data_IF_086890710344
#
_entry.id   IF_086890710344
#
_cell.length_a   1.000
_cell.length_b   1.000
_cell.length_c   1.000
_cell.angle_alpha   90.00
_cell.angle_beta   90.00
_cell.angle_gamma   90.00
#
_symmetry.space_group_name_H-M   'P 1'
#
loop_
_entity.id
_entity.type
_entity.pdbx_description
1 polymer ?
#
# COMPACT_ATOMS: atom_id res chain seq x y z
N UNK A 1 -22.22 12.70 -6.55
CA UNK A 1 -21.51 13.38 -5.76
C UNK A 1 -20.60 12.84 -5.22
N UNK A 2 -19.22 13.67 -6.04
CA UNK A 2 -18.11 13.08 -5.41
C UNK A 2 -16.73 13.50 -4.55
N UNK A 3 -16.59 13.39 -3.31
CA UNK A 3 -14.98 13.50 -2.24
C UNK A 3 -14.15 13.39 -3.03
N UNK A 4 -13.30 13.89 -3.30
CA UNK A 4 -11.99 13.69 -4.05
C UNK A 4 -10.86 14.25 -2.95
N UNK A 5 -10.24 13.24 -2.62
CA UNK A 5 -9.23 13.65 -1.18
C UNK A 5 -8.16 13.60 -2.28
N UNK A 6 -7.12 15.21 -1.97
CA UNK A 6 -6.24 14.89 -2.94
C UNK A 6 -4.62 15.41 -1.75
N UNK A 7 -3.72 14.49 -1.85
CA UNK A 7 -2.58 15.03 -1.14
C UNK A 7 -2.08 16.20 -1.41
N UNK A 8 -1.52 17.35 -0.57
CA UNK A 8 -1.43 18.62 -0.99
C UNK A 8 0.09 18.42 -1.44
N UNK A 9 0.96 17.56 -1.00
CA UNK A 9 2.50 17.24 -1.05
C UNK A 9 2.65 16.87 -2.46
N UNK A 10 1.46 15.97 -2.80
CA UNK A 10 1.91 15.69 -3.99
C UNK A 10 0.55 16.39 -4.91
N UNK A 11 0.16 17.25 -5.04
CA UNK A 11 -0.83 17.90 -5.59
C UNK A 11 -1.29 17.87 -7.02
N UNK A 12 0.10 18.00 -8.10
CA UNK A 12 -0.03 17.91 -9.42
C UNK A 12 -0.54 16.41 -10.05
N UNK A 13 -0.30 15.32 -9.39
CA UNK A 13 -0.71 14.13 -9.61
C UNK A 13 -1.94 14.08 -9.74
N UNK A 14 -2.74 14.76 -7.95
CA UNK A 14 -3.53 13.98 -7.82
C UNK A 14 -4.87 15.32 -8.34
N UNK A 15 -4.29 16.28 -8.91
CA UNK A 15 -5.17 17.12 -9.85
C UNK A 15 -5.40 16.51 -10.98
N UNK A 16 -4.55 15.53 -11.91
CA UNK A 16 -4.96 15.00 -12.93
C UNK A 16 -5.89 13.65 -12.68
N UNK A 17 -6.41 13.20 -11.49
CA UNK A 17 -7.78 12.47 -11.70
C UNK A 17 -8.58 13.14 -11.30
N UNK A 18 -8.70 14.59 -10.69
CA UNK A 18 -9.28 15.96 -10.42
C UNK A 18 -10.21 16.13 -11.91
N UNK A 19 -8.98 16.36 -12.98
CA UNK A 19 -9.53 16.74 -14.18
C UNK A 19 -10.52 15.82 -14.78
N UNK A 20 -10.37 14.24 -14.48
CA UNK A 20 -11.21 12.80 -15.16
C UNK A 20 -12.58 13.53 -14.65
N UNK A 21 -12.69 13.95 -13.02
CA UNK A 21 -13.65 14.12 -12.45
C UNK A 21 -14.87 15.42 -12.57
N UNK A 22 -13.75 16.08 -13.37
CA UNK A 22 -14.76 17.66 -13.15
C UNK A 22 -15.81 17.40 -14.46
N UNK A 23 -15.53 16.80 -15.77
CA UNK A 23 -16.26 16.88 -16.74
C UNK A 23 -17.47 16.17 -16.29
N UNK A 24 -18.08 15.07 -15.56
CA UNK A 24 -18.90 13.89 -14.99
C UNK A 24 -20.12 15.04 -14.28
N UNK A 25 -21.47 14.95 -14.57
CA UNK A 25 -22.67 15.14 -14.02
C UNK A 25 -22.38 15.51 -12.37
N UNK A 26 -21.69 14.43 -12.05
CA UNK A 26 -21.34 14.56 -10.60
C UNK A 26 -20.63 15.75 -9.64
N UNK A 27 -21.02 16.40 -9.03
CA UNK A 27 -20.64 17.52 -7.96
C UNK A 27 -19.57 16.72 -8.22
N UNK A 28 -18.55 17.74 -7.66
CA UNK A 28 -16.81 17.37 -7.05
C UNK A 28 -16.78 18.14 -5.86
N UNK A 29 -16.35 17.81 -4.72
CA UNK A 29 -15.33 18.39 -3.33
C UNK A 29 -14.20 17.98 -3.34
N UNK A 30 -12.99 19.37 -3.32
CA UNK A 30 -11.71 18.68 -2.97
C UNK A 30 -11.61 18.81 -1.25
N UNK A 31 -10.82 17.66 -1.21
CA UNK A 31 -10.20 17.71 0.56
C UNK A 31 -9.27 17.37 0.15
N UNK A 32 -8.47 18.69 0.50
CA UNK A 32 -7.31 19.41 0.15
C UNK A 32 -6.32 18.68 1.72
N UNK A 33 -5.99 17.56 1.66
CA UNK A 33 -5.47 16.53 2.65
C UNK A 33 -3.83 16.58 2.94
N UNK A 34 -3.13 16.49 4.13
CA UNK A 34 -1.43 16.44 4.03
C UNK A 34 -0.59 17.89 4.15
N UNK A 35 -1.80 18.96 4.23
CA UNK A 35 -1.36 20.37 4.31
C UNK A 35 -0.09 20.51 5.02
N UNK A 36 0.61 19.71 6.53
CA UNK A 36 1.13 19.96 7.51
C UNK A 36 2.46 19.31 6.79
N UNK A 37 2.10 18.33 5.86
CA UNK A 37 3.38 17.25 5.47
C UNK A 37 4.33 18.51 3.85
N UNK A 38 3.12 19.15 3.39
CA UNK A 38 3.54 19.96 2.22
C UNK A 38 4.09 21.30 2.56
N UNK A 39 3.24 22.01 4.42
CA UNK A 39 4.52 22.79 4.48
C UNK A 39 5.38 22.22 5.04
N UNK A 40 6.23 21.31 6.11
CA UNK A 40 7.08 20.75 6.14
C UNK A 40 8.26 20.76 5.12
N UNK A 41 7.92 20.38 3.73
CA UNK A 41 8.84 20.45 2.41
C UNK A 41 9.04 21.82 2.19
N UNK A 42 8.44 22.78 2.64
CA UNK A 42 8.48 24.35 1.97
C UNK A 42 7.52 24.58 1.01
N UNK A 43 6.68 23.75 0.92
CA UNK A 43 5.40 24.03 -0.47
C UNK A 43 4.00 24.21 0.96
N UNK A 44 3.54 25.64 0.37
CA UNK A 44 2.75 26.46 0.67
C UNK A 44 1.67 26.21 -0.66
N UNK A 45 0.19 25.60 0.26
CA UNK A 45 -1.08 25.46 -1.12
C UNK A 45 -1.55 26.74 0.03
N UNK A 46 -2.26 27.33 -0.85
CA UNK A 46 -3.43 28.30 -0.70
C UNK A 46 -4.65 27.63 -0.91
N UNK A 47 -5.91 26.99 -0.27
CA UNK A 47 -6.90 26.47 -0.52
C UNK A 47 -7.71 27.31 -1.47
N UNK A 48 -7.76 28.59 -0.95
CA UNK A 48 -8.72 29.75 -1.38
C UNK A 48 -8.73 29.88 -2.96
N UNK A 49 -6.77 30.15 -3.18
CA UNK A 49 -6.84 30.26 -4.52
C UNK A 49 -6.90 29.08 -5.43
N UNK A 50 -7.23 27.96 -4.82
CA UNK A 50 -7.59 26.90 -5.10
C UNK A 50 -8.85 26.66 -5.58
N UNK A 51 -9.42 26.75 -4.69
CA UNK A 51 -10.84 26.66 -4.87
C UNK A 51 -11.16 27.85 -5.61
N UNK A 52 -10.38 28.69 -5.87
CA UNK A 52 -11.12 29.95 -7.43
C UNK A 52 -10.76 29.56 -8.63
N UNK A 53 -9.37 28.47 -8.41
CA UNK A 53 -8.58 28.67 -10.02
C UNK A 53 -9.70 27.19 -10.58
N UNK A 54 -10.49 25.86 -9.49
CA UNK A 54 -10.96 24.66 -9.79
C UNK A 54 -12.43 25.16 -9.98
N UNK A 55 -12.86 26.41 -9.56
CA UNK A 55 -13.97 26.31 -9.49
C UNK A 55 -14.96 25.83 -8.74
N UNK A 56 -14.64 24.75 -7.86
CA UNK A 56 -15.48 23.77 -6.73
C UNK A 56 -14.49 23.93 -5.75
N UNK A 57 -15.68 23.76 -4.44
CA UNK A 57 -15.28 23.84 -3.18
C UNK A 57 -14.03 23.20 -2.59
N UNK A 58 -13.03 23.76 -1.95
CA UNK A 58 -11.58 23.64 -1.66
C UNK A 58 -11.97 23.01 0.02
N UNK A 59 -11.59 22.24 0.55
CA UNK A 59 -11.25 22.04 2.07
C UNK A 59 -10.21 21.81 2.71
N UNK A 60 -9.00 22.26 3.07
CA UNK A 60 -8.21 21.51 3.68
C UNK A 60 -8.24 21.19 5.26
N UNK A 61 -7.41 19.71 4.94
CA UNK A 61 -7.49 18.80 5.83
C UNK A 61 -6.25 18.27 6.03
N UNK A 62 -6.40 17.66 7.62
CA UNK A 62 -5.32 16.66 7.96
C UNK A 62 -6.10 15.82 9.08
N UNK A 63 -6.40 14.91 7.58
CA UNK A 63 -7.39 13.47 8.38
C UNK A 63 -6.41 12.73 9.56
N UNK A 64 -5.77 12.86 9.73
CA UNK A 64 -4.33 11.80 10.58
C UNK A 64 -4.88 13.04 12.35
N UNK A 65 -5.23 13.91 12.40
CA UNK A 65 -5.58 14.69 13.33
C UNK A 65 -6.97 14.94 13.41
N UNK A 66 -7.63 14.80 12.58
CA UNK A 66 -9.20 14.85 12.37
C UNK A 66 -9.45 16.60 12.48
N UNK A 67 -8.97 17.23 11.80
CA UNK A 67 -9.01 18.45 11.28
C UNK A 67 -9.20 18.71 10.03
N UNK A 68 -10.22 19.54 9.46
CA UNK A 68 -11.21 19.79 8.63
C UNK A 68 -12.01 18.77 8.20
N UNK A 69 -12.45 17.44 8.77
CA UNK A 69 -13.05 16.54 8.54
C UNK A 69 -14.61 17.19 8.67
N UNK A 70 -14.57 18.24 9.74
CA UNK A 70 -15.67 18.27 9.98
C UNK A 70 -16.28 19.13 8.97
N UNK A 71 -15.56 20.62 8.64
CA UNK A 71 -15.34 21.50 7.52
C UNK A 71 -16.29 20.86 6.15
N UNK A 72 -15.55 19.69 6.58
CA UNK A 72 -15.38 19.14 4.52
C UNK A 72 -17.13 18.34 4.49
N UNK A 73 -17.35 17.51 5.83
CA UNK A 73 -18.56 17.53 5.83
C UNK A 73 -20.25 18.70 5.59
N UNK A 74 -19.09 19.61 6.46
CA UNK A 74 -20.13 20.81 6.13
C UNK A 74 -20.31 21.14 5.00
N UNK A 75 -19.67 21.62 4.28
CA UNK A 75 -19.54 21.99 2.63
C UNK A 75 -19.72 20.89 1.84
N UNK A 76 -19.99 19.51 2.13
CA UNK A 76 -20.86 18.44 1.52
C UNK A 76 -22.37 19.11 1.74
N UNK A 77 -22.32 19.20 2.69
CA UNK A 77 -24.08 19.55 2.94
C UNK A 77 -24.31 20.67 2.46
N UNK A 78 -23.80 21.82 2.34
CA UNK A 78 -24.16 23.09 2.12
C UNK A 78 -23.79 22.81 -0.04
N UNK A 79 -22.99 21.93 -0.84
CA UNK A 79 -22.96 22.01 -2.29
C UNK A 79 -24.06 20.68 -2.40
N UNK A 80 -24.89 19.59 -1.86
CA UNK A 80 -25.82 18.78 -1.57
C UNK A 80 -26.96 19.92 -1.86
N UNK A 81 -27.11 21.01 -0.68
CA UNK A 81 -28.14 21.72 -1.14
C UNK A 81 -28.58 23.07 -1.92
N UNK A 82 -27.15 22.97 -2.70
CA UNK A 82 -26.97 24.04 -3.55
C UNK A 82 -27.24 25.38 -3.22
N UNK A 83 -26.72 25.27 -2.29
CA UNK A 83 -26.06 27.01 -1.72
C UNK A 83 -24.90 27.11 -2.24
N UNK A 84 -23.55 26.52 -2.36
CA UNK A 84 -22.21 26.96 -2.91
C UNK A 84 -22.36 26.93 -4.32
N UNK A 85 -21.67 28.19 -5.12
CA UNK A 85 -21.68 27.76 -6.41
C UNK A 85 -20.70 26.60 -7.06
N UNK A 86 -21.37 26.36 -7.79
CA UNK A 86 -20.59 24.94 -8.38
C UNK A 86 -20.09 25.44 -10.09
N UNK A 87 -19.35 25.54 -10.65
CA UNK A 87 -18.63 26.29 -11.73
C UNK A 87 -17.32 25.90 -11.99
N UNK A 88 -17.21 24.59 -12.29
CA UNK A 88 -16.03 23.61 -12.53
C UNK A 88 -15.21 24.65 -13.59
N UNK A 89 -13.95 24.56 -13.39
CA UNK A 89 -13.10 25.25 -14.63
C UNK A 89 -12.57 23.56 -15.28
N UNK A 90 -12.90 22.99 -16.40
CA UNK A 90 -12.79 22.13 -17.05
C UNK A 90 -11.41 22.10 -17.60
N UNK A 91 -10.57 21.09 -18.06
CA UNK A 91 -9.15 20.86 -19.01
C UNK A 91 -10.18 21.36 -20.21
N UNK A 92 -9.02 21.95 -20.98
CA UNK A 92 -9.22 22.27 -22.62
C UNK A 92 -8.42 21.23 -23.04
N UNK A 93 -9.16 20.47 -24.36
CA UNK A 93 -8.00 19.77 -25.36
C UNK A 93 -6.85 20.84 -25.97
N UNK A 94 -5.77 20.46 -26.71
CA UNK A 94 -4.93 21.13 -27.10
C UNK A 94 -5.61 21.51 -28.30
N UNK A 95 -5.53 23.21 -29.09
CA UNK A 95 -6.20 23.59 -30.06
C UNK A 95 -6.45 23.18 -31.20
N UNK A 96 -5.56 22.14 -31.47
CA UNK A 96 -4.91 21.53 -33.00
C UNK A 96 -6.39 20.34 -32.86
N UNK A 97 -6.81 19.79 -31.72
CA UNK A 97 -7.58 18.48 -31.84
C UNK A 97 -9.45 19.14 -31.25
N UNK A 98 -9.45 20.39 -31.29
CA UNK A 98 -10.35 20.52 -30.97
C UNK A 98 -11.50 20.85 -32.07
N UNK A 99 -11.43 21.08 -33.20
CA UNK A 99 -12.38 20.94 -34.04
C UNK A 99 -12.94 19.15 -34.61
N UNK A 100 -11.66 18.38 -34.10
CA UNK A 100 -12.41 17.08 -34.17
C UNK A 100 -13.02 16.69 -32.87
N UNK A 101 -12.47 16.63 -31.83
CA UNK A 101 -13.69 16.47 -30.53
C UNK A 101 -15.14 17.31 -30.75
N UNK A 102 -14.62 18.29 -31.29
CA UNK A 102 -16.30 18.61 -31.95
C UNK A 102 -17.02 18.05 -32.71
N UNK A 103 -16.72 17.32 -33.95
CA UNK A 103 -16.96 16.47 -34.98
C UNK A 103 -17.61 15.52 -34.31
N UNK A 104 -16.75 14.72 -33.17
CA UNK A 104 -17.23 13.39 -32.61
C UNK A 104 -17.99 13.59 -31.30
N UNK A 105 -18.26 15.04 -31.25
CA UNK A 105 -18.93 15.45 -30.28
C UNK A 105 -20.87 15.13 -31.00
N UNK A 106 -20.92 16.12 -32.44
CA UNK A 106 -21.97 15.99 -33.18
C UNK A 106 -22.46 14.55 -33.43
N UNK A 107 -21.45 13.63 -33.78
CA UNK A 107 -21.73 12.22 -34.05
C UNK A 107 -22.42 11.44 -33.41
N UNK A 108 -22.06 11.59 -31.83
CA UNK A 108 -22.18 10.91 -30.67
C UNK A 108 -23.49 11.41 -29.72
N UNK A 109 -23.85 12.70 -30.06
CA UNK A 109 -25.24 13.56 -29.50
C UNK A 109 -25.92 12.56 -28.81
N UNK A 110 -26.51 12.38 -30.03
CA UNK A 110 -27.79 11.61 -29.77
C UNK A 110 -28.39 10.24 -29.29
N UNK A 111 -26.63 9.27 -29.08
CA UNK A 111 -26.56 8.41 -28.69
C UNK A 111 -26.10 7.50 -26.97
N UNK A 112 -25.24 9.32 -26.87
CA UNK A 112 -25.02 8.96 -25.23
C UNK A 112 -26.13 8.46 -24.17
N UNK A 113 -25.34 7.19 -23.37
CA UNK A 113 -26.81 7.20 -22.64
C UNK A 113 -26.14 7.94 -21.33
N UNK A 114 -27.68 8.10 -20.61
CA UNK A 114 -27.42 8.45 -19.09
C UNK A 114 -26.56 7.28 -17.95
N UNK A 115 -26.01 7.71 -17.56
CA UNK A 115 -25.77 8.98 -16.64
C UNK A 115 -24.45 10.12 -17.00
N UNK A 116 -24.11 9.27 -18.41
CA UNK A 116 -23.11 10.44 -19.07
C UNK A 116 -22.85 11.47 -19.87
N UNK A 117 -22.15 12.69 -19.58
CA UNK A 117 -22.29 13.80 -20.43
C UNK A 117 -21.58 13.15 -21.89
N UNK A 118 -21.89 14.06 -23.18
CA UNK A 118 -21.97 14.16 -23.99
C UNK A 118 -20.40 14.38 -24.31
N UNK A 119 -20.01 15.98 -23.71
CA UNK A 119 -18.59 16.08 -23.79
C UNK A 119 -17.58 15.19 -23.10
N UNK A 120 -17.84 14.40 -21.99
CA UNK A 120 -17.10 13.49 -21.08
C UNK A 120 -16.85 12.18 -22.43
N UNK A 121 -18.04 11.92 -22.71
CA UNK A 121 -17.70 10.39 -24.03
C UNK A 121 -17.22 10.79 -25.12
N UNK A 122 -17.11 11.83 -25.78
CA UNK A 122 -16.64 12.14 -26.76
C UNK A 122 -15.30 12.19 -26.65
N UNK A 123 -14.50 13.17 -25.36
CA UNK A 123 -13.30 13.01 -24.89
C UNK A 123 -13.00 11.60 -24.92
N UNK A 124 -13.95 11.11 -23.94
CA UNK A 124 -13.22 9.33 -23.92
C UNK A 124 -13.10 8.63 -24.95
N UNK A 125 -13.80 8.80 -26.16
CA UNK A 125 -13.72 8.38 -27.33
C UNK A 125 -12.48 8.45 -28.08
N UNK A 126 -12.09 10.02 -28.10
CA UNK A 126 -10.97 10.40 -28.45
C UNK A 126 -9.07 9.55 -27.32
N UNK A 127 -9.83 9.78 -26.76
CA UNK A 127 -8.70 8.87 -25.35
C UNK A 127 -8.16 7.85 -25.72
N UNK A 128 -9.15 6.67 -26.18
CA UNK A 128 -9.22 5.88 -26.43
C UNK A 128 -9.44 4.86 -25.36
N UNK A 129 -10.57 5.03 -24.52
CA UNK A 129 -11.04 4.18 -23.50
C UNK A 129 -11.68 3.22 -23.94
N UNK A 130 -11.18 1.73 -23.65
CA UNK A 130 -11.58 0.60 -24.00
C UNK A 130 -13.01 0.30 -23.53
N UNK A 131 -13.34 0.77 -22.72
CA UNK A 131 -14.55 0.52 -21.98
C UNK A 131 -15.73 1.40 -22.92
N UNK A 132 -15.56 2.45 -22.38
CA UNK A 132 -16.33 3.41 -23.27
C UNK A 132 -16.26 3.38 -24.96
N UNK A 133 -15.29 2.87 -25.48
CA UNK A 133 -15.40 2.42 -27.14
C UNK A 133 -15.86 1.50 -27.21
N UNK A 134 -16.09 0.45 -26.53
CA UNK A 134 -16.82 -0.82 -26.04
C UNK A 134 -18.35 -0.30 -26.22
N UNK A 135 -19.06 0.04 -25.08
CA UNK A 135 -20.07 0.58 -25.09
C UNK A 135 -20.86 1.26 -26.18
N UNK A 136 -20.01 2.27 -26.34
CA UNK A 136 -20.43 2.72 -27.77
C UNK A 136 -20.73 2.15 -29.32
N UNK A 137 -20.10 1.28 -28.94
CA UNK A 137 -19.48 0.41 -30.54
C UNK A 137 -20.60 -0.45 -30.66
N UNK A 138 -20.97 -1.04 -29.00
CA UNK A 138 -21.70 -2.08 -29.61
C UNK A 138 -22.96 -2.13 -28.89
N UNK A 139 -23.56 -0.91 -28.70
CA UNK A 139 -24.83 -0.86 -27.69
C UNK A 139 -25.42 0.49 -27.97
N UNK A 140 -24.80 1.80 -28.05
CA UNK A 140 -25.11 2.68 -28.29
C UNK A 140 -25.09 3.64 -29.76
N UNK A 141 -24.19 3.15 -30.59
CA UNK A 141 -24.07 3.80 -32.25
C UNK A 141 -24.56 2.71 -32.79
N UNK A 142 -25.59 2.84 -33.92
CA UNK A 142 -25.27 2.19 -35.14
C UNK A 142 -24.15 2.33 -35.85
N UNK A 143 -24.25 0.94 -36.77
CA UNK A 143 -22.88 0.14 -37.33
C UNK A 143 -22.54 1.98 -38.46
N UNK A 144 -23.08 2.49 -39.07
CA UNK A 144 -22.87 3.76 -40.03
C UNK A 144 -22.15 4.67 -39.37
N UNK A 145 -23.01 5.28 -38.33
CA UNK A 145 -22.13 6.27 -37.19
C UNK A 145 -20.89 5.91 -36.27
N UNK A 146 -20.62 4.70 -36.36
CA UNK A 146 -20.14 4.19 -35.49
C UNK A 146 -18.45 3.88 -36.40
N UNK A 147 -18.83 3.64 -37.72
CA UNK A 147 -17.94 4.00 -39.00
C UNK A 147 -17.10 5.04 -39.21
N UNK A 148 -18.13 6.42 -39.41
CA UNK A 148 -17.57 7.90 -39.27
C UNK A 148 -17.06 8.11 -37.99
N UNK A 149 -17.31 7.62 -36.55
CA UNK A 149 -16.45 8.08 -35.79
C UNK A 149 -14.95 6.94 -35.64
N UNK A 150 -15.31 5.96 -35.88
CA UNK A 150 -13.85 5.30 -36.21
C UNK A 150 -13.08 5.73 -37.21
N UNK A 151 -13.15 6.22 -38.00
CA UNK A 151 -12.73 6.67 -39.19
C UNK A 151 -11.97 7.93 -38.74
N UNK A 152 -12.57 8.39 -37.83
CA UNK A 152 -12.08 9.79 -37.33
C UNK A 152 -10.92 9.41 -36.28
N UNK A 153 -11.33 9.06 -35.56
CA UNK A 153 -10.18 8.02 -34.22
C UNK A 153 -9.04 7.45 -34.68
N UNK A 154 -9.51 6.90 -36.18
CA UNK A 154 -8.09 6.21 -36.73
C UNK A 154 -7.10 6.91 -37.71
N UNK A 155 -7.90 8.23 -38.08
CA UNK A 155 -7.04 9.51 -38.97
C UNK A 155 -6.41 10.37 -37.42
N UNK A 156 -6.50 10.04 -35.96
CA UNK A 156 -6.04 11.10 -35.03
C UNK A 156 -5.64 10.27 -33.99
N UNK A 157 -4.94 8.88 -34.90
CA UNK A 157 -4.34 8.52 -33.09
C UNK A 157 -3.59 9.09 -31.80
N UNK A 158 -3.07 10.29 -32.30
CA UNK A 158 -2.03 11.21 -31.56
C UNK A 158 -3.04 12.28 -30.52
N UNK A 159 -4.26 11.65 -30.73
CA UNK A 159 -5.15 12.73 -29.60
C UNK A 159 -5.26 12.19 -28.46
N UNK A 160 -4.72 11.08 -28.16
CA UNK A 160 -4.12 10.73 -27.06
C UNK A 160 -3.59 11.69 -26.43
N UNK A 161 -2.42 11.96 -26.86
CA UNK A 161 -1.58 12.75 -26.87
C UNK A 161 -1.97 14.11 -26.80
N UNK A 162 -2.49 14.72 -27.23
CA UNK A 162 -3.36 15.89 -27.26
C UNK A 162 -4.16 16.59 -25.69
N UNK A 163 -4.94 14.85 -25.87
CA UNK A 163 -5.87 14.98 -24.28
C UNK A 163 -4.92 15.20 -23.19
N UNK A 164 -4.11 14.47 -23.19
CA UNK A 164 -2.77 13.83 -22.39
C UNK A 164 -2.52 15.26 -21.48
N UNK A 165 -1.72 16.19 -22.66
CA UNK A 165 -1.15 17.42 -22.95
C UNK A 165 -2.20 18.21 -21.77
N UNK A 166 -3.31 18.63 -23.19
CA UNK A 166 -4.54 19.95 -22.49
C UNK A 166 -4.68 19.27 -20.97
N UNK A 167 -4.84 18.16 -20.29
CA UNK A 167 -4.84 18.27 -18.47
C UNK A 167 -3.62 18.62 -18.30
N UNK A 168 -2.56 18.58 -18.57
CA UNK A 168 -1.28 18.31 -17.80
C UNK A 168 -1.00 19.94 -18.00
N UNK A 169 -1.75 20.68 -18.91
CA UNK A 169 -1.21 22.34 -18.64
C UNK A 169 -2.53 22.46 -17.97
N UNK A 170 -3.66 22.01 -17.90
CA UNK A 170 -4.76 22.80 -16.69
C UNK A 170 -4.04 22.35 -15.47
N UNK A 171 -3.72 21.18 -15.21
CA UNK A 171 -3.14 20.79 -13.36
C UNK A 171 -1.84 22.23 -13.66
N UNK A 172 -1.17 22.22 -14.83
CA UNK A 172 0.57 23.11 -14.49
C UNK A 172 -0.84 24.74 -14.13
N UNK A 173 -1.43 24.95 -15.01
CA UNK A 173 -2.02 26.46 -14.37
C UNK A 173 -3.09 26.47 -12.90
N UNK A 174 -3.45 25.24 -12.50
CA UNK A 174 -3.94 25.24 -11.36
C UNK A 174 -3.14 25.32 -10.14
N UNK A 175 -1.45 24.47 -10.34
CA UNK A 175 -0.53 24.36 -9.26
C UNK A 175 0.42 26.13 -9.52
N UNK A 176 0.27 26.64 -10.70
CA UNK A 176 1.34 27.92 -10.92
C UNK A 176 0.12 28.86 -10.15
N UNK A 177 -0.96 28.85 -9.44
CA UNK A 177 -1.73 29.58 -9.27
C UNK A 177 -1.87 29.46 -7.77
N UNK A 178 -1.78 28.12 -7.24
CA UNK A 178 -2.56 28.14 -6.03
C UNK A 178 -0.84 27.38 -4.93
N UNK A 179 0.04 27.25 -5.53
CA UNK A 179 1.10 25.95 -4.89
C UNK A 179 2.42 27.89 -5.05
N UNK A 180 2.66 27.62 -3.98
CA UNK A 180 3.93 28.70 -3.73
C UNK A 180 5.25 27.40 -3.13
N UNK A 181 6.19 26.94 -4.10
CA UNK A 181 7.01 26.46 -4.13
C UNK A 181 8.24 26.97 -3.25
N UNK A 182 9.56 26.40 -2.46
CA UNK A 182 10.48 27.09 -1.86
C UNK A 182 11.78 27.48 -3.44
N UNK A 183 12.27 28.33 -2.84
CA UNK A 183 13.19 28.51 -3.64
C UNK A 183 14.20 27.79 -4.59
N UNK A 184 14.46 27.11 -5.22
CA UNK A 184 15.01 26.39 -6.30
C UNK A 184 16.98 26.56 -5.62
N UNK A 185 17.48 25.40 -5.04
CA UNK A 185 18.00 24.76 -4.12
C UNK A 185 18.38 25.08 -2.88
N UNK A 186 17.23 25.14 -1.51
CA UNK A 186 17.08 24.95 -0.23
C UNK A 186 17.02 23.27 -0.11
N UNK A 187 17.65 22.26 0.16
CA UNK A 187 17.91 20.91 0.14
C UNK A 187 16.85 21.13 1.77
N UNK A 188 15.80 20.02 1.68
CA UNK A 188 15.23 19.55 2.30
C UNK A 188 15.43 18.44 3.94
N UNK A 189 14.79 18.66 4.77
CA UNK A 189 15.45 17.58 5.51
C UNK A 189 15.35 16.21 5.57
N UNK A 190 14.22 16.14 4.78
CA UNK A 190 14.09 14.67 4.00
C UNK A 190 14.64 14.21 2.54
N UNK A 191 15.12 15.37 1.97
CA UNK A 191 16.01 15.23 0.95
C UNK A 191 17.68 14.70 1.13
N UNK A 192 17.74 14.98 2.44
CA UNK A 192 19.24 15.10 3.13
C UNK A 192 19.33 13.40 3.30
N UNK A 193 17.90 12.96 4.20
CA UNK A 193 18.03 11.86 5.25
C UNK A 193 17.99 10.78 3.91
N UNK A 194 16.61 11.52 2.59
CA UNK A 194 16.84 9.96 1.50
C UNK A 194 18.01 9.73 0.53
N UNK A 195 19.53 10.54 0.62
CA UNK A 195 20.49 10.46 0.31
C UNK A 195 21.30 9.86 0.70
N UNK A 196 21.28 9.16 2.23
CA UNK A 196 21.87 8.69 2.71
C UNK A 196 20.74 7.19 2.46
N UNK A 197 19.33 6.71 2.41
CA UNK A 197 18.82 6.16 3.12
C UNK A 197 18.44 5.08 1.71
N UNK A 198 18.22 6.39 0.53
CA UNK A 198 18.36 5.32 -0.63
C UNK A 198 19.99 5.34 -1.55
N UNK A 199 20.89 5.70 -1.18
CA UNK A 199 22.33 5.30 -1.85
C UNK A 199 22.44 3.67 -1.62
N UNK A 200 22.73 3.22 -2.33
CA UNK A 200 23.20 1.44 -2.71
C UNK A 200 24.10 0.74 -1.68
N UNK A 201 24.85 1.52 -1.24
CA UNK A 201 25.70 1.02 0.16
C UNK A 201 25.13 1.61 1.75
N UNK A 202 25.24 2.90 1.29
CA UNK A 202 24.79 3.10 2.93
C UNK A 202 23.43 2.54 3.26
N UNK A 203 22.27 3.08 2.46
CA UNK A 203 20.72 2.67 2.42
C UNK A 203 21.12 0.97 2.58
N UNK A 204 21.70 0.03 2.24
CA UNK A 204 21.82 -1.09 2.55
C UNK A 204 22.45 -1.34 4.05
N UNK A 205 23.64 -1.11 4.61
CA UNK A 205 23.89 -0.45 6.08
C UNK A 205 22.97 -0.39 6.90
N UNK A 206 22.13 1.14 6.67
CA UNK A 206 20.94 1.78 7.08
C UNK A 206 19.67 0.53 7.69
N UNK A 207 19.78 -0.17 6.54
CA UNK A 207 18.29 -0.61 6.39
C UNK A 207 18.84 -2.16 7.22
N UNK A 208 19.95 -2.80 7.21
CA UNK A 208 20.78 -3.34 7.95
C UNK A 208 20.93 -3.20 9.51
N UNK A 209 21.06 -2.25 9.50
CA UNK A 209 21.48 -1.51 11.30
C UNK A 209 19.65 -1.45 11.65
N UNK A 210 18.36 -0.90 11.40
CA UNK A 210 16.88 -0.74 11.31
C UNK A 210 16.42 -1.96 11.71
N UNK A 211 17.02 -3.06 10.61
CA UNK A 211 16.50 -4.86 10.50
C UNK A 211 17.20 -5.15 12.49
N UNK A 212 18.21 -4.87 12.42
CA UNK A 212 18.55 -5.36 13.87
C UNK A 212 18.35 -4.70 15.16
N UNK A 213 17.90 -3.30 14.90
CA UNK A 213 17.01 -2.34 16.10
C UNK A 213 15.67 -3.29 16.06
N UNK A 214 14.65 -3.45 14.95
CA UNK A 214 13.89 -3.95 15.28
C UNK A 214 13.39 -5.19 15.66
N UNK A 215 14.13 -6.64 15.10
CA UNK A 215 14.45 -7.43 16.28
C UNK A 215 15.10 -7.67 17.58
N UNK A 216 15.83 -6.99 17.43
CA UNK A 216 16.51 -6.59 18.79
C UNK A 216 15.67 -6.01 19.76
N UNK A 217 15.21 -4.75 19.47
CA UNK A 217 13.96 -4.83 20.71
C UNK A 217 12.76 -5.36 20.45
N UNK A 218 12.06 -6.26 19.43
CA UNK A 218 11.31 -7.40 19.71
C UNK A 218 11.44 -8.37 20.52
N UNK A 219 12.78 -8.84 20.77
CA UNK A 219 13.14 -10.11 21.43
C UNK A 219 13.82 -9.70 22.49
N UNK A 220 14.37 -8.56 22.61
CA UNK A 220 14.79 -8.17 23.98
C UNK A 220 13.42 -7.55 24.99
N UNK A 221 12.20 -7.13 24.17
CA UNK A 221 11.29 -6.63 25.17
C UNK A 221 9.99 -8.05 25.29
N UNK A 222 9.84 -8.56 23.36
CA UNK A 222 9.07 -9.55 23.78
C UNK A 222 9.05 -11.17 24.62
N UNK A 223 10.43 -11.25 24.87
CA UNK A 223 11.06 -12.40 25.19
C UNK A 223 10.53 -12.75 26.98
N UNK A 224 10.68 -11.22 27.60
CA UNK A 224 10.19 -11.48 28.92
C UNK A 224 8.91 -11.24 29.22
N UNK A 225 7.77 -10.77 28.18
CA UNK A 225 6.58 -10.74 28.54
C UNK A 225 6.06 -12.03 28.17
N UNK A 226 6.72 -12.78 27.01
CA UNK A 226 6.29 -14.29 26.90
C UNK A 226 6.76 -15.15 28.39
N UNK A 227 7.70 -14.84 28.66
CA UNK A 227 7.97 -15.84 29.46
C UNK A 227 7.31 -15.62 31.14
N UNK A 228 6.70 -14.48 31.47
CA UNK A 228 5.38 -13.96 32.30
C UNK A 228 4.42 -14.58 31.84
N UNK A 229 3.60 -14.84 30.85
CA UNK A 229 2.63 -15.57 30.25
C UNK A 229 2.97 -16.92 30.51
N UNK A 230 3.77 -17.31 29.72
CA UNK A 230 4.25 -18.69 29.91
C UNK A 230 4.13 -19.08 31.51
N UNK A 231 4.84 -19.05 32.30
CA UNK A 231 4.79 -19.39 33.49
C UNK A 231 3.29 -18.80 34.38
N UNK A 232 3.54 -17.82 34.39
CA UNK A 232 2.48 -17.13 35.50
C UNK A 232 0.89 -17.70 34.98
N UNK A 233 0.47 -17.64 33.62
CA UNK A 233 -1.12 -17.75 33.28
C UNK A 233 -0.75 -19.32 32.45
N UNK A 234 -0.26 -20.02 31.91
CA UNK A 234 -0.31 -21.53 31.21
C UNK A 234 0.20 -22.37 32.17
N UNK A 235 1.11 -22.12 32.82
CA UNK A 235 2.02 -23.13 34.08
C UNK A 235 0.66 -23.08 35.20
N UNK A 236 0.15 -21.88 35.84
CA UNK A 236 -0.94 -21.92 36.44
C UNK A 236 -2.16 -22.97 35.97
N UNK A 237 -2.57 -22.43 34.29
CA UNK A 237 -3.43 -23.48 34.36
C UNK A 237 -3.19 -25.30 33.88
N UNK A 238 -2.15 -25.06 33.48
CA UNK A 238 -0.88 -26.92 33.18
C UNK A 238 -1.71 -27.71 34.84
N UNK A 239 -1.06 -26.36 35.61
CA UNK A 239 -1.20 -27.04 37.30
C UNK A 239 -2.39 -27.48 37.50
N UNK A 240 -3.39 -26.25 37.75
CA UNK A 240 -4.41 -26.01 37.95
C UNK A 240 -5.70 -27.56 37.30
N UNK A 241 -5.24 -27.27 36.00
CA UNK A 241 -6.06 -28.42 35.19
C UNK A 241 -5.36 -29.95 35.32
N UNK A 242 -3.86 -30.37 35.36
CA UNK A 242 -3.46 -31.32 36.42
C UNK A 242 -4.39 -31.76 37.67
N UNK A 243 -4.65 -30.86 38.28
CA UNK A 243 -4.79 -31.23 39.75
C UNK A 243 -6.23 -31.73 39.58
N UNK A 244 -6.87 -31.03 38.81
CA UNK A 244 -8.77 -31.29 38.57
C UNK A 244 -8.55 -32.93 38.13
N UNK A 245 -7.78 -33.18 37.10
CA UNK A 245 -7.95 -34.20 36.37
C UNK A 245 -7.27 -35.04 36.78
N UNK A 246 -6.62 -35.06 38.21
CA UNK A 246 -5.57 -36.04 38.90
C UNK A 246 -6.04 -37.74 38.73
N UNK A 247 -7.87 -37.62 38.90
CA UNK A 247 -8.71 -38.75 39.76
C UNK A 247 -9.29 -39.23 38.01
N UNK A 248 -8.49 -38.64 36.85
CA UNK A 248 -9.43 -39.05 35.08
C UNK A 248 -7.97 -40.19 34.54
N UNK A 249 -8.52 -40.71 33.92
CA UNK A 249 -7.55 -41.57 32.71
C UNK A 249 -6.50 -40.65 31.84
N UNK A 250 -5.29 -40.95 32.19
CA UNK A 250 -3.92 -40.58 31.46
C UNK A 250 -4.22 -39.78 30.51
N UNK A 251 -4.60 -40.41 29.46
CA UNK A 251 -5.39 -39.51 28.02
C UNK A 251 -6.10 -38.55 27.92
N UNK A 252 -7.07 -38.29 28.99
CA UNK A 252 -7.63 -37.09 28.94
C UNK A 252 -7.02 -36.21 29.62
N UNK A 253 -5.68 -36.24 31.01
CA UNK A 253 -4.97 -35.23 30.94
C UNK A 253 -4.24 -34.71 30.36
N UNK A 254 -3.41 -36.13 29.45
CA UNK A 254 -2.31 -35.51 28.12
C UNK A 254 -3.11 -34.49 26.89
N UNK A 255 -4.17 -34.75 27.13
CA UNK A 255 -5.41 -34.18 25.56
C UNK A 255 -5.35 -32.86 26.32
N UNK A 256 -5.71 -32.47 27.53
CA UNK A 256 -5.86 -31.04 27.88
C UNK A 256 -4.87 -30.34 28.46
N UNK A 257 -4.17 -30.99 28.88
CA UNK A 257 -2.90 -29.96 29.61
C UNK A 257 -1.55 -29.92 29.13
N UNK A 258 -1.22 -31.01 27.48
CA UNK A 258 -0.25 -31.22 26.54
C UNK A 258 -0.39 -31.11 25.33
N UNK A 259 -1.98 -30.99 24.72
CA UNK A 259 -2.84 -30.67 23.58
C UNK A 259 -3.08 -29.51 23.90
N UNK A 260 -4.03 -29.24 24.42
CA UNK A 260 -4.74 -28.02 24.30
C UNK A 260 -4.30 -26.81 25.13
N UNK A 261 -4.33 -27.14 26.20
CA UNK A 261 -3.48 -25.79 27.01
C UNK A 261 -2.17 -25.51 26.83
N UNK A 262 -1.34 -26.29 26.50
CA UNK A 262 0.30 -26.13 25.83
C UNK A 262 -0.03 -25.31 23.99
N UNK A 263 -0.72 -26.57 23.66
CA UNK A 263 -1.27 -25.67 22.00
C UNK A 263 -1.48 -24.33 22.16
N UNK A 264 -2.43 -24.17 22.56
CA UNK A 264 -3.09 -22.36 23.09
C UNK A 264 -2.30 -21.58 23.81
N UNK A 265 -1.45 -22.07 24.98
CA UNK A 265 -0.65 -21.60 25.58
C UNK A 265 0.45 -20.99 24.43
N UNK A 266 0.67 -21.78 23.52
CA UNK A 266 2.22 -21.39 22.44
C UNK A 266 1.49 -20.32 21.67
N UNK A 267 0.28 -20.55 21.10
CA UNK A 267 -0.02 -19.24 20.35
C UNK A 267 -0.49 -18.05 21.49
N UNK A 268 -0.65 -18.03 22.31
CA UNK A 268 -0.75 -16.87 22.82
C UNK A 268 0.49 -16.11 23.51
N UNK A 269 1.65 -17.38 24.09
CA UNK A 269 3.09 -16.58 24.42
C UNK A 269 3.52 -16.18 23.20
N UNK A 270 3.72 -15.99 22.19
CA UNK A 270 3.98 -15.61 21.28
C UNK A 270 3.46 -14.54 20.56
N UNK A 271 2.24 -14.46 21.10
CA UNK A 271 1.53 -12.42 20.56
C UNK A 271 2.09 -11.86 21.59
N UNK A 272 2.81 -11.55 22.63
CA UNK A 272 3.77 -10.41 22.66
C UNK A 272 4.81 -10.12 21.65
N UNK A 273 5.47 -11.09 21.31
CA UNK A 273 6.43 -10.65 20.40
C UNK A 273 6.27 -10.12 18.62
N UNK A 274 5.09 -10.71 18.70
CA UNK A 274 4.68 -10.49 17.12
C UNK A 274 4.08 -8.99 17.20
N UNK A 275 3.17 -8.83 18.47
CA UNK A 275 2.35 -7.46 18.38
C UNK A 275 3.75 -6.21 18.18
N UNK A 276 4.75 -6.41 19.21
CA UNK A 276 6.13 -5.40 19.40
C UNK A 276 6.28 -5.52 17.42
N UNK A 277 6.56 -7.18 17.09
CA UNK A 277 7.32 -6.95 15.46
C UNK A 277 6.51 -5.94 14.85
N UNK A 278 5.25 -6.20 15.04
CA UNK A 278 3.87 -5.28 13.97
C UNK A 278 4.06 -4.04 14.11
N UNK A 279 4.30 -3.26 15.46
CA UNK A 279 4.57 -2.12 16.27
C UNK A 279 5.09 -1.19 15.23
N UNK A 280 6.80 -2.25 15.45
CA UNK A 280 7.94 -1.28 15.17
C UNK A 280 8.15 -1.29 13.62
N UNK A 281 7.39 -2.21 13.06
CA UNK A 281 6.82 -2.53 11.15
C UNK A 281 5.98 -1.50 10.85
N UNK A 282 4.97 -1.38 12.03
CA UNK A 282 3.86 -0.02 11.47
C UNK A 282 4.58 1.02 11.78
N UNK A 283 5.11 1.51 12.88
CA UNK A 283 5.60 2.95 12.67
C UNK A 283 6.92 2.92 11.51
N UNK A 284 7.86 1.95 11.05
CA UNK A 284 8.83 2.15 10.21
C UNK A 284 7.78 2.31 8.55
N UNK A 285 6.75 1.85 8.48
CA UNK A 285 5.97 2.02 7.32
C UNK A 285 4.93 3.66 7.30
N UNK A 286 4.23 3.76 8.36
CA UNK A 286 3.57 4.84 8.35
C UNK A 286 4.81 6.04 8.61
N UNK A 287 5.96 5.78 9.06
CA UNK A 287 6.85 6.99 8.56
C UNK A 287 7.32 7.08 7.36
N UNK A 288 6.98 6.24 6.49
CA UNK A 288 7.62 6.05 4.82
C UNK A 288 8.77 5.26 4.90
N UNK A 289 9.56 5.19 5.51
CA UNK A 289 11.23 4.39 5.50
C UNK A 289 11.01 3.33 4.53
N UNK A 290 9.89 2.46 4.29
CA UNK A 290 10.00 0.92 3.99
C UNK A 290 9.81 1.17 2.51
N UNK A 291 9.39 2.44 1.87
CA UNK A 291 9.07 2.68 0.61
C UNK A 291 10.89 2.57 -0.11
N UNK A 292 11.66 3.62 0.56
CA UNK A 292 13.09 3.87 0.23
C UNK A 292 13.98 2.36 0.63
N UNK A 293 13.59 1.12 1.64
CA UNK A 293 13.92 -0.05 1.96
C UNK A 293 13.39 -1.05 0.48
N UNK A 294 12.33 -0.44 0.56
CA UNK A 294 11.90 -1.26 -1.16
C UNK A 294 12.70 -0.76 -2.40
N UNK A 295 13.25 0.60 -2.60
CA UNK A 295 13.64 1.35 -3.06
C UNK A 295 15.70 0.65 -3.46
N UNK A 296 15.65 0.65 -2.15
CA UNK A 296 17.61 0.15 -2.07
C UNK A 296 17.23 -1.72 -2.05
N UNK A 297 16.66 -2.29 -1.88
CA UNK A 297 16.15 -3.97 -2.38
C UNK A 297 15.79 -4.29 -3.95
N UNK A 298 15.40 -3.11 -4.58
CA UNK A 298 15.27 -3.22 -6.08
C UNK A 298 15.81 -4.20 -6.75
N UNK A 299 17.18 -3.54 -6.75
CA UNK A 299 18.72 -4.46 -7.04
C UNK A 299 18.68 -6.22 -6.77
N UNK A 300 18.14 -6.14 -5.80
CA UNK A 300 18.09 -8.04 -5.09
C UNK A 300 17.17 -8.58 -5.95
N UNK A 301 15.89 -7.88 -5.24
CA UNK A 301 14.40 -8.03 -5.99
C UNK A 301 14.18 -8.62 -7.57
N UNK A 302 14.67 -7.78 -7.99
CA UNK A 302 15.12 -8.03 -9.70
C UNK A 302 15.71 -8.88 -9.95
N UNK A 303 16.83 -9.82 -8.99
CA UNK A 303 17.39 -10.85 -10.05
C UNK A 303 16.84 -12.11 -10.02
N UNK A 304 15.72 -11.96 -8.55
CA UNK A 304 14.87 -12.78 -8.97
C UNK A 304 13.35 -12.47 -9.48
N UNK A 305 13.67 -11.57 -10.37
CA UNK A 305 12.56 -11.60 -10.85
C UNK A 305 11.28 -10.74 -10.46
N UNK A 306 11.30 -10.08 -9.19
CA UNK A 306 10.20 -9.03 -8.20
C UNK A 306 10.70 -8.04 -8.50
N UNK A 307 9.98 -7.04 -7.90
CA UNK A 307 10.06 -5.58 -7.38
C UNK A 307 10.35 -5.25 -6.17
N UNK A 308 10.80 -4.13 -6.09
CA UNK A 308 11.55 -4.06 -4.89
C UNK A 308 10.05 -3.88 -3.63
N UNK A 309 8.45 -3.47 -4.41
CA UNK A 309 6.89 -3.76 -3.42
C UNK A 309 7.00 -5.34 -2.94
N UNK A 310 8.15 -6.21 -3.88
CA UNK A 310 7.75 -7.39 -3.06
C UNK A 310 8.83 -7.78 -1.89
N UNK A 311 9.35 -6.75 -1.50
CA UNK A 311 10.66 -6.51 -0.25
C UNK A 311 9.52 -6.31 1.03
N UNK A 312 8.81 -5.87 0.38
CA UNK A 312 7.85 -5.73 2.23
C UNK A 312 6.99 -6.45 2.05
N UNK A 313 6.17 -7.57 1.68
CA UNK A 313 5.60 -8.63 2.13
C UNK A 313 6.69 -9.85 2.76
N UNK A 314 7.77 -9.73 1.99
CA UNK A 314 8.75 -10.85 2.59
C UNK A 314 9.45 -10.33 3.65
N UNK A 315 9.66 -9.25 4.26
CA UNK A 315 9.88 -9.02 5.13
C UNK A 315 9.10 -8.92 6.20
N UNK A 316 7.52 -8.48 6.21
CA UNK A 316 6.60 -9.45 7.05
C UNK A 316 6.41 -10.50 7.45
N UNK A 317 7.21 -11.42 6.67
CA UNK A 317 7.32 -12.62 6.67
C UNK A 317 8.16 -13.23 7.55
N UNK A 318 9.30 -12.18 8.11
CA UNK A 318 10.17 -12.70 9.48
C UNK A 318 9.49 -12.45 10.21
N UNK A 319 8.52 -11.94 10.81
CA UNK A 319 7.38 -12.06 11.65
C UNK A 319 6.53 -13.07 11.63
N UNK A 320 5.68 -13.08 10.55
CA UNK A 320 4.66 -14.01 10.19
C UNK A 320 4.37 -14.30 9.02
N UNK A 321 4.04 -15.38 8.30
CA UNK A 321 4.07 -15.72 7.13
C UNK A 321 2.06 -15.35 6.63
N UNK A 322 1.34 -15.40 7.77
CA UNK A 322 0.13 -15.19 7.67
C UNK A 322 -0.29 -13.46 6.59
N UNK A 323 0.25 -12.72 7.61
CA UNK A 323 0.16 -11.41 7.17
C UNK A 323 0.91 -11.28 6.25
N UNK A 324 1.88 -12.03 6.00
CA UNK A 324 2.70 -11.39 4.75
C UNK A 324 2.11 -12.01 3.18
N UNK A 325 1.62 -13.16 3.59
CA UNK A 325 0.76 -13.41 2.62
C UNK A 325 -0.20 -12.71 2.07
N UNK A 326 -0.69 -11.94 2.87
CA UNK A 326 -2.32 -11.40 2.69
C UNK A 326 -1.61 -9.89 2.23
N UNK A 327 -0.54 -9.25 2.62
CA UNK A 327 -0.12 -8.17 2.21
C UNK A 327 0.50 -8.33 0.97
N UNK A 328 0.75 -9.79 0.10
CA UNK A 328 1.20 -9.37 -1.12
C UNK A 328 0.61 -8.85 -2.21
N UNK A 329 -1.16 -8.63 -1.54
CA UNK A 329 -2.20 -8.22 -2.19
C UNK A 329 -1.51 -6.24 -3.00
N UNK A 330 -0.68 -5.88 -1.90
CA UNK A 330 -0.02 -4.17 -2.62
C UNK A 330 0.52 -4.45 -4.02
N UNK A 331 1.33 -5.49 -4.42
CA UNK A 331 1.83 -5.76 -5.61
C UNK A 331 0.85 -5.68 -7.00
N UNK A 332 0.73 -4.72 -7.49
CA UNK A 332 0.59 -4.66 -9.05
C UNK A 332 0.46 -5.64 -10.12
N UNK A 333 1.55 -6.38 -10.05
CA UNK A 333 1.42 -7.12 -10.99
C UNK A 333 1.14 -8.74 -10.64
N UNK A 334 0.22 -9.55 -11.36
CA UNK A 334 -0.57 -10.25 -10.83
C UNK A 334 0.84 -11.68 -10.53
N UNK A 335 1.58 -11.56 -11.32
CA UNK A 335 3.01 -12.16 -11.87
C UNK A 335 3.84 -11.70 -10.68
N UNK A 336 4.18 -11.18 -10.15
CA UNK A 336 5.44 -10.98 -8.89
C UNK A 336 4.57 -11.28 -7.60
N UNK A 337 3.46 -10.90 -7.41
CA UNK A 337 2.12 -11.22 -6.86
C UNK A 337 2.28 -13.08 -6.26
N UNK A 338 2.23 -13.82 -7.06
CA UNK A 338 1.86 -15.10 -7.35
C UNK A 338 3.87 -15.62 -6.64
N UNK A 339 4.74 -15.36 -7.46
CA UNK A 339 5.85 -15.41 -7.12
C UNK A 339 6.10 -15.22 -5.67
N UNK A 340 6.08 -13.74 -5.12
CA UNK A 340 5.91 -13.43 -4.00
C UNK A 340 5.40 -14.43 -2.45
N UNK A 341 4.06 -14.59 -2.94
CA UNK A 341 3.04 -15.48 -2.40
C UNK A 341 4.22 -17.05 -1.92
N UNK A 342 4.59 -17.44 -2.87
CA UNK A 342 5.20 -18.98 -3.57
C UNK A 342 6.55 -18.95 -2.41
N UNK A 343 7.27 -17.45 -2.28
CA UNK A 343 8.39 -17.71 -1.64
C UNK A 343 8.34 -16.93 -0.19
N UNK A 344 7.32 -16.64 0.28
CA UNK A 344 6.96 -16.42 1.42
C UNK A 344 7.17 -16.97 2.67
N UNK A 345 6.94 -18.27 2.46
CA UNK A 345 6.72 -19.88 3.47
C UNK A 345 8.31 -20.03 3.36
N UNK A 346 9.62 -19.44 2.24
CA UNK A 346 11.05 -20.10 2.76
C UNK A 346 11.47 -18.67 3.45
N UNK A 347 10.74 -17.75 3.85
CA UNK A 347 11.43 -16.65 4.56
C UNK A 347 11.69 -17.38 5.97
N UNK A 348 12.55 -17.24 7.12
CA UNK A 348 12.52 -17.66 8.45
C UNK A 348 11.31 -16.94 9.05
N UNK A 349 9.97 -17.19 9.37
CA UNK A 349 9.60 -16.87 10.64
C UNK A 349 9.78 -16.13 12.03
N UNK A 350 9.66 -15.71 12.70
CA UNK A 350 10.08 -15.48 14.43
C UNK A 350 10.14 -16.59 15.24
N UNK A 351 9.08 -17.95 14.59
CA UNK A 351 8.80 -19.05 15.17
C UNK A 351 9.71 -19.92 14.38
N UNK A 352 10.13 -20.07 13.37
CA UNK A 352 11.48 -20.79 13.28
C UNK A 352 12.80 -20.54 13.67
N UNK A 353 12.98 -19.22 13.19
CA UNK A 353 14.05 -18.66 14.09
C UNK A 353 14.15 -18.99 15.31
N UNK A 354 13.33 -18.80 16.65
CA UNK A 354 13.10 -19.27 18.07
C UNK A 354 13.57 -21.14 17.81
N UNK A 355 12.84 -21.86 17.03
CA UNK A 355 13.54 -23.35 17.17
C UNK A 355 15.04 -23.30 16.58
N UNK A 356 15.05 -22.37 15.76
CA UNK A 356 16.78 -22.61 15.21
C UNK A 356 17.48 -22.33 16.10
N UNK A 357 17.47 -21.37 17.09
CA UNK A 357 17.93 -20.65 18.05
C UNK A 357 18.23 -21.53 19.57
N UNK A 358 17.15 -22.31 19.20
CA UNK A 358 16.59 -23.26 20.60
C UNK A 358 17.58 -24.41 20.80
N UNK A 359 18.01 -24.79 19.67
CA UNK A 359 18.03 -26.57 19.00
C UNK A 359 19.54 -26.27 18.65
N UNK A 360 20.21 -25.35 18.20
CA UNK A 360 21.59 -25.54 17.91
C UNK A 360 22.36 -25.15 19.29
N UNK A 361 22.47 -24.77 20.04
CA UNK A 361 22.76 -24.96 21.23
C UNK A 361 23.39 -26.49 21.89
N UNK A 362 21.69 -27.02 21.42
CA UNK A 362 21.57 -28.72 21.87
C UNK A 362 22.78 -29.18 21.36
N UNK A 363 22.49 -29.12 20.02
CA UNK A 363 23.24 -30.15 18.84
C UNK A 363 24.67 -29.77 19.00
N UNK A 364 25.32 -28.87 18.80
CA UNK A 364 26.60 -28.18 18.40
C UNK A 364 27.33 -26.94 19.27
N UNK A 365 26.81 -27.01 20.65
CA UNK A 365 27.27 -26.61 21.30
C UNK A 365 27.84 -25.22 21.50
N UNK A 366 29.18 -24.78 21.25
CA UNK A 366 30.51 -23.70 21.26
C UNK A 366 30.05 -23.03 19.39
N UNK A 367 29.97 -23.93 18.67
CA UNK A 367 29.50 -23.55 17.20
C UNK A 367 28.18 -23.07 16.72
N UNK A 368 27.19 -23.61 17.95
CA UNK A 368 25.89 -23.02 18.10
C UNK A 368 25.66 -21.69 17.13
N UNK A 369 26.20 -20.76 17.62
CA UNK A 369 26.01 -19.62 16.65
C UNK A 369 26.17 -19.33 15.23
N UNK A 370 27.42 -19.62 14.57
CA UNK A 370 27.99 -20.03 13.24
C UNK A 370 26.73 -20.69 12.90
N UNK A 371 25.72 -21.89 13.61
CA UNK A 371 25.36 -22.87 13.23
C UNK A 371 24.25 -22.15 12.54
N UNK A 372 23.39 -21.50 13.55
CA UNK A 372 22.03 -21.00 13.43
C UNK A 372 22.28 -19.68 12.48
N UNK A 373 23.30 -18.60 11.82
CA UNK A 373 23.42 -18.02 11.48
C UNK A 373 23.46 -18.71 10.14
N UNK A 374 24.15 -19.78 9.22
CA UNK A 374 24.57 -20.40 8.30
C UNK A 374 23.27 -20.82 8.46
N UNK A 375 22.24 -21.51 8.94
CA UNK A 375 20.91 -21.83 8.49
C UNK A 375 19.97 -20.70 8.17
N UNK A 376 19.91 -19.70 8.84
CA UNK A 376 19.34 -18.58 8.02
C UNK A 376 20.07 -18.22 7.42
N UNK A 377 20.80 -17.96 7.14
CA UNK A 377 21.68 -17.77 5.55
C UNK A 377 21.30 -18.57 4.58
N UNK A 378 21.54 -19.77 4.83
CA UNK A 378 21.07 -20.95 3.90
C UNK A 378 19.77 -20.36 2.93
N UNK A 379 18.91 -19.98 3.92
CA UNK A 379 17.33 -20.13 4.09
C UNK A 379 16.76 -19.01 2.99
N UNK A 380 17.36 -17.89 3.09
CA UNK A 380 18.05 -16.46 2.08
C UNK A 380 18.49 -17.24 0.81
N UNK A 381 19.69 -17.50 0.73
CA UNK A 381 20.03 -18.20 -0.32
C UNK A 381 19.50 -19.31 -1.18
N UNK A 382 18.22 -19.56 -0.59
CA UNK A 382 17.14 -21.03 -1.31
C UNK A 382 16.44 -19.91 -1.51
N UNK A 383 15.54 -19.28 -0.76
CA UNK A 383 14.84 -18.09 -1.31
C UNK A 383 15.44 -17.58 -2.55
N UNK A 384 16.47 -17.11 -2.79
CA UNK A 384 16.93 -16.19 -4.02
C UNK A 384 17.06 -17.01 -5.13
N UNK A 385 17.75 -18.24 -5.08
CA UNK A 385 17.85 -19.71 -5.97
C UNK A 385 16.63 -19.65 -6.57
N UNK A 386 15.43 -20.14 -5.52
CA UNK A 386 14.44 -20.70 -6.08
C UNK A 386 13.55 -19.94 -6.83
N UNK A 387 13.45 -18.36 -6.39
CA UNK A 387 12.92 -17.50 -6.57
C UNK A 387 13.21 -16.86 -8.35
N UNK A 388 14.48 -16.97 -8.42
CA UNK A 388 15.48 -16.94 -9.99
C UNK A 388 14.88 -17.67 -10.60
N UNK A 389 14.90 -19.16 -10.47
CA UNK A 389 14.56 -20.40 -11.15
C UNK A 389 12.83 -20.08 -11.85
N UNK A 390 11.93 -20.41 -10.75
CA UNK A 390 10.57 -20.14 -11.01
C UNK A 390 10.09 -18.74 -11.79
N UNK A 391 11.11 -17.67 -11.47
CA UNK A 391 11.12 -16.37 -12.70
C UNK A 391 11.63 -16.87 -13.88
N UNK A 392 12.41 -17.77 -14.15
CA UNK A 392 12.98 -18.08 -15.25
C UNK A 392 11.84 -19.48 -16.30
N UNK A 393 11.82 -20.34 -15.48
CA UNK A 393 11.56 -21.43 -15.80
C UNK A 393 9.83 -21.32 -15.72
N UNK A 394 9.19 -20.86 -15.20
CA UNK A 394 7.38 -21.25 -15.13
C UNK A 394 6.96 -19.39 -15.31
N UNK A 395 7.22 -18.17 -14.97
CA UNK A 395 6.60 -17.26 -14.97
C UNK A 395 7.45 -16.40 -16.44
N UNK A 396 6.65 -17.07 -17.20
CA UNK A 396 7.64 -16.34 -18.62
C UNK A 396 6.47 -14.65 -19.28
N UNK A 397 7.40 -13.35 -19.30
CA UNK A 397 6.56 -11.88 -19.65
C UNK A 397 7.39 -11.16 -19.55
N UNK A 398 6.70 -9.67 -20.05
CA UNK A 398 7.31 -8.53 -20.35
C UNK A 398 7.56 -7.80 -18.36
N UNK A 399 9.06 -6.90 -18.74
CA UNK A 399 9.09 -6.15 -17.11
C UNK A 399 8.16 -4.97 -17.72
N UNK A 400 7.30 -5.08 -15.80
CA UNK A 400 6.70 -3.73 -16.37
C UNK A 400 7.68 -2.88 -15.66
N UNK A 401 7.41 -1.35 -16.53
CA UNK A 401 7.95 -0.52 -16.36
C UNK A 401 7.90 -0.14 -14.62
N UNK A 402 8.73 -0.08 -13.91
CA UNK A 402 8.62 -0.04 -12.66
C UNK A 402 8.99 1.48 -12.06
N UNK A 403 7.71 2.65 -12.38
CA UNK A 403 7.96 4.05 -11.42
C UNK A 403 7.54 4.06 -10.15
N UNK A 404 8.93 3.66 -9.07
CA UNK A 404 8.55 4.16 -7.53
C UNK A 404 8.45 5.33 -7.69
N UNK A 405 7.02 6.35 -7.02
CA UNK A 405 7.26 7.20 -5.99
C UNK A 405 7.48 7.21 -4.86
N UNK A 406 8.46 7.97 -4.32
CA UNK A 406 8.78 7.60 -3.27
C UNK A 406 8.03 8.79 -2.56
N UNK A 407 6.88 8.11 -1.43
CA UNK A 407 6.25 9.14 -0.01
C UNK A 407 7.39 10.18 0.49
N UNK A 408 6.75 11.05 0.95
CA UNK A 408 7.21 11.98 1.81
C UNK A 408 7.74 11.36 2.82
N UNK A 409 8.57 11.92 3.52
CA UNK A 409 8.52 11.12 5.28
C UNK A 409 7.16 12.31 6.18
N UNK A 410 6.75 11.88 6.89
CA UNK A 410 5.68 12.17 7.65
C UNK A 410 5.75 11.75 9.28
N UNK A 411 5.10 12.39 10.03
CA UNK A 411 4.91 11.75 11.30
C UNK A 411 4.06 10.66 11.58
N UNK A 412 4.51 9.49 12.11
CA UNK A 412 3.40 8.52 12.82
C UNK A 412 2.38 8.98 13.33
N UNK A 413 1.44 8.26 12.97
CA UNK A 413 -0.16 8.32 13.62
C UNK A 413 -0.24 7.21 14.53
N UNK A 414 -0.54 7.42 15.85
CA UNK A 414 -0.73 6.04 16.58
C UNK A 414 -1.83 5.77 16.63
N UNK A 415 -3.02 6.00 15.90
CA UNK A 415 -4.20 5.17 15.16
C UNK A 415 -3.47 4.22 14.46
N UNK A 416 -3.28 5.06 13.37
CA UNK A 416 -2.88 4.37 12.21
C UNK A 416 -2.11 2.70 12.65
N UNK A 417 -1.24 2.45 13.51
CA UNK A 417 -0.62 2.10 14.10
C UNK A 417 -1.06 1.14 14.86
N UNK A 418 -2.01 1.59 15.79
CA UNK A 418 -2.76 0.49 16.76
C UNK A 418 -3.27 0.16 15.62
N UNK A 419 -4.31 0.14 14.80
CA UNK A 419 -5.17 -0.35 13.84
C UNK A 419 -4.63 -1.58 13.29
N UNK A 420 -3.36 -1.57 12.45
CA UNK A 420 -2.59 -2.60 11.92
C UNK A 420 -1.69 -3.34 12.66
N UNK A 421 -1.30 -2.87 13.83
CA UNK A 421 -0.85 -4.15 14.98
C UNK A 421 -2.20 -5.08 15.10
N UNK A 422 -3.59 -4.39 15.23
CA UNK A 422 -4.48 -5.22 15.81
C UNK A 422 -5.42 -5.90 14.56
N UNK A 423 -5.22 -5.48 13.70
CA UNK A 423 -5.20 -6.37 12.18
C UNK A 423 -4.52 -7.58 11.91
N UNK A 424 -3.14 -7.60 12.20
CA UNK A 424 -2.17 -7.97 11.56
C UNK A 424 -2.05 -9.41 12.70
N UNK A 425 -2.05 -9.09 13.98
CA UNK A 425 -2.47 -9.52 15.23
C UNK A 425 -3.57 -10.38 15.52
N UNK A 426 -4.51 -10.19 14.45
CA UNK A 426 -6.05 -10.60 14.73
C UNK A 426 -5.62 -11.83 13.84
N UNK A 427 -5.41 -11.53 12.78
CA UNK A 427 -4.69 -12.71 11.28
C UNK A 427 -4.32 -13.55 12.25
N UNK A 428 -3.59 -13.19 12.90
CA UNK A 428 -2.12 -14.63 13.21
C UNK A 428 -3.45 -15.65 14.04
N UNK A 429 -3.90 -14.74 15.20
CA UNK A 429 -4.37 -15.29 16.02
C UNK A 429 -5.78 -16.61 15.60
N UNK A 430 -6.65 -15.95 14.70
CA UNK A 430 -7.52 -17.05 13.74
C UNK A 430 -6.93 -17.83 12.99
N UNK A 431 -6.39 -17.52 12.12
CA UNK A 431 -5.38 -18.68 11.18
C UNK A 431 -4.43 -19.11 11.56
N UNK A 432 -3.22 -19.05 11.87
CA UNK A 432 -2.33 -19.92 12.84
C UNK A 432 -2.67 -20.28 13.90
N UNK A 433 -3.35 -19.42 14.99
CA UNK A 433 -3.82 -19.87 16.08
C UNK A 433 -4.62 -21.11 16.08
N UNK A 434 -5.92 -21.02 15.71
CA UNK A 434 -6.75 -22.14 14.88
C UNK A 434 -5.79 -23.23 14.49
N UNK A 435 -5.10 -23.51 13.38
CA UNK A 435 -4.12 -24.69 12.82
C UNK A 435 -3.26 -25.11 13.57
N UNK A 436 -2.75 -24.51 14.81
CA UNK A 436 -1.93 -25.24 15.63
C UNK A 436 -2.53 -25.66 16.63
N UNK A 437 -3.72 -25.13 17.38
CA UNK A 437 -5.10 -25.72 18.10
C UNK A 437 -5.04 -26.81 17.63
N UNK A 438 -5.78 -27.40 16.08
CA UNK A 438 -5.86 -28.60 15.95
C UNK A 438 -4.53 -29.54 15.88
N UNK A 439 -3.13 -29.24 15.66
CA UNK A 439 -2.37 -29.79 14.79
C UNK A 439 -1.62 -30.65 16.69
N UNK A 440 -2.34 -29.66 17.92
CA UNK A 440 -1.54 -29.77 19.23
C UNK A 440 -2.48 -30.68 19.62
N UNK A 441 -4.05 -30.97 19.36
CA UNK A 441 -4.83 -31.44 19.71
C UNK A 441 -4.72 -33.30 18.99
N UNK A 442 -4.56 -33.35 17.99
CA UNK A 442 -4.39 -34.34 17.21
C UNK A 442 -2.63 -34.80 17.43
#
# INVERSE_FOLDING_TARGET
>A
MVVAVVNAASLERNLYLVSELLPLHSKVIVGLNMVDVAADEGMNVEPQVLEAALGVPVVSMIAAKNKGVRELMDAVDLLAHGETPYRPNLPEIRADHREVLDEIRALVSDWVPQPYPVDWTALKLLEGDAEITAMMRDQCLPAEQWEQVHSILMAHEDAVLAVASGRYEWVGRMIRAAVTRPRTGQITLTERLDRYATHPVWGLLILAAILGVVFGLTFVVGTPLQNLLDTYIIGALAELASGLLAGGPAWLSGLVVDGIIAGAGTVVTFLPILVIFFAVLALLEDMGYMARAAYVMDRFMHLMGLHGKSFMPLFLGFGCNVPAVAGSRIIDSRRARLLTILLAPLVPCAARMAVIVFLTPIFFGRMATLVAWGLIAMSLVVLAVVGALINKWVLKGERAAFIMELPLYHRPNPRTIGIQVWQNSSEFLKKAGSLILVMSVV
#
